data_IF_589465656526
#
_entry.id   IF_589465656526
#
_cell.length_a   1.000
_cell.length_b   1.000
_cell.length_c   1.000
_cell.angle_alpha   90.00
_cell.angle_beta   90.00
_cell.angle_gamma   90.00
#
_symmetry.space_group_name_H-M   'P 1'
#
loop_
_entity.id
_entity.type
_entity.pdbx_description
1 polymer ?
#
# COMPACT_ATOMS: atom_id res chain seq x y z
N UNK A 1 -4.53 11.86 -21.38
CA UNK A 1 -4.31 10.63 -21.56
C UNK A 1 -4.41 9.76 -20.39
N UNK A 2 -5.19 9.04 -19.66
CA UNK A 2 -5.26 8.17 -18.57
C UNK A 2 -4.67 6.83 -18.98
N UNK A 3 -3.05 7.37 -18.25
CA UNK A 3 -2.57 5.42 -18.09
C UNK A 3 -2.90 4.83 -16.88
N UNK A 4 -4.09 5.24 -16.50
CA UNK A 4 -4.67 4.54 -15.23
C UNK A 4 -5.26 3.03 -14.88
N UNK A 5 -5.28 2.34 -16.01
CA UNK A 5 -5.46 1.50 -16.35
C UNK A 5 -5.01 0.37 -17.18
N UNK A 6 -3.94 -0.04 -16.80
CA UNK A 6 -3.26 -1.37 -16.93
C UNK A 6 -3.61 -2.67 -16.35
N UNK A 7 -3.76 -3.33 -17.21
CA UNK A 7 -4.37 -4.94 -16.46
C UNK A 7 -5.83 -4.89 -15.70
N UNK A 8 -6.67 -3.69 -16.01
CA UNK A 8 -7.74 -3.86 -15.31
C UNK A 8 -7.69 -3.50 -13.51
N UNK A 9 -7.04 -3.02 -12.95
CA UNK A 9 -6.35 -2.58 -11.61
C UNK A 9 -6.83 -0.85 -12.22
N UNK A 10 -7.95 -1.01 -11.53
CA UNK A 10 -7.83 0.63 -10.80
C UNK A 10 -6.88 1.21 -10.18
N UNK A 11 -6.14 2.39 -10.07
CA UNK A 11 -5.02 2.94 -9.51
C UNK A 11 -5.37 4.52 -9.13
N UNK A 12 -5.19 4.95 -7.87
CA UNK A 12 -5.20 6.54 -7.87
C UNK A 12 -3.72 6.52 -6.48
N UNK A 13 -3.41 7.71 -7.33
CA UNK A 13 -2.19 8.18 -6.23
C UNK A 13 -2.47 8.78 -5.39
N UNK A 14 -2.41 8.82 -4.35
CA UNK A 14 -3.49 9.48 -2.86
C UNK A 14 -2.53 10.51 -2.36
N UNK A 15 -1.43 10.30 -2.34
CA UNK A 15 -0.16 11.33 -1.52
C UNK A 15 1.14 11.29 -2.78
N UNK A 16 1.12 12.41 -2.90
CA UNK A 16 2.55 12.31 -4.15
C UNK A 16 3.97 12.62 -3.69
N UNK A 17 3.74 13.29 -2.14
CA UNK A 17 5.25 13.39 -1.36
C UNK A 17 5.54 12.09 -0.80
N UNK A 18 5.13 11.07 -1.12
CA UNK A 18 5.84 9.44 -0.32
C UNK A 18 6.47 8.77 -1.55
N UNK A 19 6.46 9.69 -2.75
CA UNK A 19 7.32 9.14 -4.14
C UNK A 19 8.46 8.47 -4.01
N UNK A 20 8.59 7.24 -4.37
CA UNK A 20 10.40 6.46 -4.49
C UNK A 20 10.15 4.84 -5.46
N UNK A 21 11.79 5.02 -5.83
CA UNK A 21 12.09 3.57 -6.82
C UNK A 21 11.86 2.83 -5.87
N UNK A 22 11.33 1.99 -5.33
CA UNK A 22 11.24 0.78 -4.89
C UNK A 22 12.50 -0.44 -4.77
N UNK A 23 12.74 -0.33 -6.14
CA UNK A 23 13.51 -1.50 -6.79
C UNK A 23 15.19 -1.25 -6.12
N UNK A 24 15.43 0.06 -6.15
CA UNK A 24 16.24 0.49 -4.86
C UNK A 24 16.49 -0.08 -3.87
N UNK A 25 15.41 -0.71 -3.29
CA UNK A 25 16.04 -1.64 -2.21
C UNK A 25 15.88 -2.64 -2.47
N UNK A 26 17.09 -3.15 -2.31
CA UNK A 26 17.12 -4.77 -3.46
C UNK A 26 16.92 -6.00 -2.00
N UNK A 27 16.88 -5.47 -0.49
CA UNK A 27 16.12 -6.38 0.40
C UNK A 27 14.50 -6.69 0.24
N UNK A 28 14.01 -5.78 -0.19
CA UNK A 28 12.89 -6.35 -0.76
C UNK A 28 12.17 -6.40 -1.98
N UNK A 29 12.85 -5.84 -2.44
CA UNK A 29 12.75 -5.71 -4.68
C UNK A 29 12.76 -7.61 -4.99
N UNK A 30 13.82 -8.31 -4.28
CA UNK A 30 14.88 -9.35 -4.79
C UNK A 30 13.44 -10.46 -4.03
N UNK A 31 12.69 -10.32 -3.07
CA UNK A 31 11.49 -11.10 -2.67
C UNK A 31 10.16 -10.62 -3.17
N UNK A 32 10.22 -9.76 -4.17
CA UNK A 32 8.81 -9.74 -4.91
C UNK A 32 9.02 -10.49 -6.24
N UNK A 33 7.99 -10.58 -6.83
CA UNK A 33 7.15 -11.57 -7.50
C UNK A 33 6.60 -10.85 -8.66
N UNK A 34 7.61 -10.62 -9.86
CA UNK A 34 7.38 -9.47 -10.96
C UNK A 34 6.34 -10.28 -12.01
N UNK A 35 5.36 -10.09 -11.60
CA UNK A 35 3.76 -10.06 -13.01
C UNK A 35 3.87 -8.69 -12.95
N UNK A 36 2.97 -8.65 -13.79
CA UNK A 36 2.48 -7.35 -14.54
C UNK A 36 1.99 -6.33 -13.92
N UNK A 37 0.84 -6.97 -12.70
CA UNK A 37 -0.02 -5.88 -12.27
C UNK A 37 1.35 -5.25 -11.11
N UNK A 38 2.17 -6.28 -10.46
CA UNK A 38 3.19 -5.68 -9.57
C UNK A 38 4.52 -4.56 -9.92
N UNK A 39 4.68 -5.08 -11.21
CA UNK A 39 5.67 -4.22 -12.21
C UNK A 39 5.12 -2.60 -12.42
N UNK A 40 3.65 -2.86 -12.79
CA UNK A 40 2.69 -1.82 -12.62
C UNK A 40 2.35 -0.55 -11.57
N UNK A 41 2.21 -1.43 -10.33
CA UNK A 41 2.22 -1.02 -9.30
C UNK A 41 3.36 -0.35 -8.52
N UNK A 42 4.76 -0.86 -8.42
CA UNK A 42 6.27 -0.37 -8.51
C UNK A 42 5.98 0.99 -9.50
N UNK A 43 5.80 0.88 -10.64
CA UNK A 43 5.98 2.20 -11.27
C UNK A 43 5.07 3.14 -10.75
N UNK A 44 3.85 2.50 -10.61
CA UNK A 44 3.08 4.30 -9.88
C UNK A 44 3.85 4.70 -8.74
N UNK A 45 4.48 3.93 -8.06
CA UNK A 45 5.07 3.78 -6.57
C UNK A 45 5.80 5.37 -6.46
N UNK A 46 6.85 5.24 -7.32
CA UNK A 46 7.66 6.44 -8.01
C UNK A 46 7.00 7.85 -8.14
N UNK A 47 5.48 7.69 -8.56
CA UNK A 47 5.16 8.49 -8.44
C UNK A 47 4.33 9.29 -6.79
N UNK A 48 4.14 8.34 -6.58
CA UNK A 48 3.55 8.46 -4.81
C UNK A 48 2.79 7.60 -4.24
N UNK A 49 1.89 7.30 -2.75
CA UNK A 49 1.25 6.33 -2.71
C UNK A 49 0.43 5.90 -3.26
N UNK A 50 0.27 4.32 -3.73
CA UNK A 50 -0.54 4.19 -4.92
C UNK A 50 -1.24 3.30 -4.05
N UNK A 51 -2.94 3.60 -4.40
CA UNK A 51 -4.26 2.86 -3.62
C UNK A 51 -4.62 1.97 -4.42
N UNK A 52 -4.81 0.99 -4.97
CA UNK A 52 -5.34 0.06 -6.03
C UNK A 52 -7.07 -0.28 -5.59
N UNK A 53 -7.50 -0.12 -6.34
CA UNK A 53 -8.89 -0.64 -6.03
C UNK A 53 -9.70 -1.74 -7.02
N UNK A 54 -10.24 -2.84 -6.66
CA UNK A 54 -10.61 -4.06 -6.81
C UNK A 54 -11.76 -4.63 -6.36
N UNK A 55 -12.93 -4.90 -7.49
CA UNK A 55 -14.11 -5.14 -7.23
C UNK A 55 -15.62 -3.87 -6.81
N UNK A 56 -16.42 -4.27 -6.99
CA UNK A 56 -17.59 -3.06 -6.97
C UNK A 56 -18.44 -3.56 -6.06
N UNK A 57 -18.71 -4.55 -5.11
CA UNK A 57 -19.26 -4.51 -4.08
C UNK A 57 -19.74 -3.53 -3.15
N UNK A 58 -20.80 -3.59 -2.00
CA UNK A 58 -21.49 -2.73 -1.37
C UNK A 58 -20.36 -2.90 -0.03
N UNK A 59 -19.58 -4.04 0.40
CA UNK A 59 -18.71 -3.65 1.64
C UNK A 59 -17.27 -3.86 1.24
N UNK A 60 -17.10 -2.61 1.68
CA UNK A 60 -15.68 -2.06 1.25
C UNK A 60 -14.50 -2.04 2.29
N UNK A 61 -13.64 -2.99 2.17
CA UNK A 61 -12.57 -3.03 2.88
C UNK A 61 -10.89 -2.11 2.59
N UNK A 62 -10.17 -1.71 3.36
CA UNK A 62 -9.13 -1.62 2.88
C UNK A 62 -7.59 -1.92 3.54
N UNK A 63 -6.81 -2.56 3.04
CA UNK A 63 -5.20 -2.75 3.94
C UNK A 63 -4.36 -2.08 3.26
N UNK A 64 -3.28 -1.64 4.13
CA UNK A 64 -2.51 -0.66 4.19
C UNK A 64 -0.95 -1.42 4.68
N UNK A 65 -0.15 -1.43 3.74
CA UNK A 65 1.56 -1.66 4.26
C UNK A 65 2.27 -0.61 4.00
N UNK A 66 3.53 -0.91 4.61
CA UNK A 66 4.18 0.09 4.84
C UNK A 66 4.39 1.40 5.46
N UNK A 67 3.69 1.76 6.33
CA UNK A 67 3.81 3.00 7.30
C UNK A 67 5.19 2.99 7.43
N UNK A 68 5.73 1.94 8.08
CA UNK A 68 6.97 2.30 8.17
C UNK A 68 7.76 1.63 6.87
N UNK A 69 8.62 1.85 6.28
CA UNK A 69 9.19 1.27 4.87
C UNK A 69 10.36 0.12 5.03
N UNK A 70 11.13 -0.05 6.56
CA UNK A 70 11.69 -0.88 6.54
C UNK A 70 11.20 -2.12 7.19
N UNK A 71 9.36 -2.16 7.42
CA UNK A 71 9.45 -3.20 7.21
C UNK A 71 8.47 -4.31 6.34
N UNK A 72 9.73 -4.73 5.73
CA UNK A 72 9.55 -5.31 4.47
C UNK A 72 8.35 -6.28 4.34
N UNK A 73 8.18 -7.03 4.81
CA UNK A 73 7.63 -8.80 4.61
C UNK A 73 5.74 -8.42 4.60
N UNK A 74 5.15 -7.66 5.00
CA UNK A 74 3.79 -6.66 4.98
C UNK A 74 3.84 -5.88 3.63
N UNK A 75 4.58 -5.72 2.86
CA UNK A 75 4.42 -4.73 1.86
C UNK A 75 4.69 -6.17 0.43
N UNK A 76 5.58 -6.85 1.13
CA UNK A 76 5.48 -8.17 -0.28
C UNK A 76 4.36 -9.08 0.25
N UNK A 77 3.89 -8.73 1.18
CA UNK A 77 2.21 -10.15 1.34
C UNK A 77 1.26 -8.87 0.73
N UNK A 78 1.03 -8.00 0.88
CA UNK A 78 0.25 -7.11 0.20
C UNK A 78 0.28 -6.64 -1.49
N UNK A 79 1.43 -7.38 -1.78
CA UNK A 79 0.90 -7.44 -3.41
C UNK A 79 1.06 -8.71 -3.62
N UNK A 80 1.30 -9.68 -3.29
CA UNK A 80 0.69 -10.66 -3.19
C UNK A 80 -0.87 -10.93 -3.38
N UNK A 81 -1.52 -10.60 -2.47
CA UNK A 81 -2.49 -10.64 -1.75
C UNK A 81 -3.51 -9.62 -2.88
N UNK A 82 -2.86 -8.79 -3.30
CA UNK A 82 -3.54 -7.91 -4.70
C UNK A 82 -3.78 -8.47 -5.41
N UNK A 83 -2.52 -9.28 -6.14
CA UNK A 83 -2.95 -10.40 -7.27
C UNK A 83 -4.24 -11.80 -7.00
N UNK A 84 -3.57 -11.99 -5.34
CA UNK A 84 -4.90 -13.37 -5.49
C UNK A 84 -6.49 -12.69 -5.20
N UNK A 85 -6.56 -11.23 -4.83
CA UNK A 85 -7.93 -10.81 -4.96
C UNK A 85 -8.18 -10.26 -6.61
N UNK A 86 -7.68 -10.00 -7.26
CA UNK A 86 -7.50 -10.12 -8.95
C UNK A 86 -8.25 -10.72 -9.24
N UNK A 87 -7.42 -11.75 -9.08
CA UNK A 87 -7.76 -13.37 -9.46
C UNK A 87 -9.31 -13.56 -9.18
N UNK A 88 -9.87 -13.58 -7.83
CA UNK A 88 -10.72 -13.98 -7.35
C UNK A 88 -11.94 -12.80 -8.20
N UNK A 89 -11.12 -11.18 -8.21
CA UNK A 89 -12.61 -10.47 -8.68
C UNK A 89 -13.01 -11.43 -10.25
N UNK A 90 -11.82 -11.66 -10.92
CA UNK A 90 -11.86 -11.57 -12.44
C UNK A 90 -12.66 -13.09 -12.72
N UNK A 91 -12.67 -13.99 -11.52
CA UNK A 91 -13.43 -15.07 -11.87
C UNK A 91 -15.05 -14.44 -10.97
N UNK A 92 -15.36 -13.48 -10.69
CA UNK A 92 -16.54 -13.19 -10.64
C UNK A 92 -16.86 -14.02 -8.85
N UNK A 93 -15.41 -14.27 -8.06
CA UNK A 93 -15.83 -14.46 -6.64
C UNK A 93 -15.84 -13.92 -5.35
N UNK A 94 -15.37 -12.34 -5.85
CA UNK A 94 -15.43 -11.49 -5.04
C UNK A 94 -16.73 -10.46 -4.56
N UNK A 95 -17.01 -10.62 -3.74
CA UNK A 95 -18.40 -10.17 -3.13
C UNK A 95 -18.44 -9.16 -2.27
N UNK A 96 -17.78 -8.23 -2.71
CA UNK A 96 -17.09 -6.57 -1.86
C UNK A 96 -16.15 -5.87 -3.21
N UNK A 97 -15.75 -4.67 -2.52
CA UNK A 97 -14.46 -4.12 -2.83
C UNK A 97 -13.33 -3.77 -1.94
N UNK A 98 -11.95 -3.70 -2.20
CA UNK A 98 -11.00 -3.79 -1.59
C UNK A 98 -10.00 -3.01 -2.06
N UNK A 99 -9.91 -1.96 -1.36
CA UNK A 99 -8.59 -0.47 -1.25
C UNK A 99 -7.48 -1.54 -0.97
N UNK A 100 -6.44 -1.36 -2.02
CA UNK A 100 -4.83 -1.79 -1.56
C UNK A 100 -4.24 -0.81 -1.10
N UNK A 101 -3.09 -0.84 -0.50
CA UNK A 101 -1.89 0.15 -0.09
C UNK A 101 -1.07 -0.51 0.02
N UNK A 102 -0.02 -0.79 -0.96
CA UNK A 102 0.99 -2.27 -0.74
C UNK A 102 2.51 -1.18 0.23
N UNK A 103 2.11 -0.25 -0.69
CA UNK A 103 3.12 0.52 0.02
C UNK A 103 2.91 2.36 0.33
N UNK A 104 2.44 2.66 1.65
CA UNK A 104 2.29 3.52 2.52
C UNK A 104 3.37 4.64 2.06
N UNK A 105 4.03 4.68 1.92
CA UNK A 105 5.44 5.57 2.37
C UNK A 105 6.38 4.58 0.95
N UNK A 106 6.11 4.56 0.11
CA UNK A 106 7.24 4.37 -1.17
C UNK A 106 9.05 4.59 -0.80
N UNK A 107 9.01 6.20 -0.67
CA UNK A 107 10.26 6.69 -0.59
C UNK A 107 11.33 6.07 0.92
N UNK A 108 10.49 6.03 2.07
CA UNK A 108 10.83 5.25 2.95
C UNK A 108 10.95 4.07 3.16
N UNK A 109 10.01 2.86 1.90
CA UNK A 109 10.81 1.75 1.27
C UNK A 109 12.27 1.07 0.97
N UNK A 110 11.85 2.30 0.01
CA UNK A 110 13.00 2.72 -1.04
C UNK A 110 14.45 2.82 -0.24
N UNK A 111 13.88 3.44 0.63
CA UNK A 111 15.61 3.85 2.01
C UNK A 111 15.65 2.64 2.75
N UNK A 112 14.57 1.82 2.79
CA UNK A 112 14.36 0.98 4.39
C UNK A 112 14.66 1.61 5.17
N UNK A 113 13.96 2.52 5.16
CA UNK A 113 13.83 3.50 6.53
C UNK A 113 12.29 3.36 7.42
N UNK A 114 12.28 3.48 8.64
CA UNK A 114 10.86 3.91 9.45
C UNK A 114 10.43 5.36 9.03
N UNK A 115 11.18 6.00 8.62
CA UNK A 115 10.71 7.47 9.22
C UNK A 115 10.63 7.79 7.59
N UNK A 116 9.51 9.04 6.89
CA UNK A 116 9.95 9.33 6.24
C UNK A 116 10.25 10.93 6.30
N UNK A 117 11.04 11.35 5.80
CA UNK A 117 11.68 12.79 5.56
C UNK A 117 11.72 13.31 7.56
N UNK A 118 11.78 12.14 8.35
CA UNK A 118 12.13 12.22 9.96
C UNK A 118 10.93 12.20 10.80
N UNK A 119 9.88 11.75 9.90
CA UNK A 119 8.62 11.93 10.49
C UNK A 119 7.90 10.53 10.40
N UNK A 120 7.56 10.11 11.72
CA UNK A 120 7.18 8.86 11.78
C UNK A 120 5.38 8.80 11.61
N UNK A 121 5.27 7.70 10.01
CA UNK A 121 4.26 7.86 10.00
C UNK A 121 2.97 7.31 10.46
N UNK A 122 3.21 6.37 11.56
CA UNK A 122 2.70 5.77 12.40
C UNK A 122 1.83 6.16 13.57
N UNK A 123 2.65 7.74 13.65
CA UNK A 123 2.19 8.87 15.04
C UNK A 123 1.56 9.88 14.46
N UNK A 124 1.80 10.45 13.35
CA UNK A 124 1.28 11.27 12.64
C UNK A 124 -0.51 11.18 11.32
N UNK A 125 -0.56 10.86 12.15
CA UNK A 125 -1.99 10.30 11.12
C UNK A 125 -2.95 11.35 11.78
N UNK A 126 -3.29 12.12 12.66
CA UNK A 126 -3.86 13.16 13.20
C UNK A 126 -3.59 14.57 12.75
N UNK A 127 -2.01 14.60 12.29
CA UNK A 127 -1.42 16.18 11.90
C UNK A 127 -2.24 16.07 10.07
N UNK A 128 -2.60 17.24 9.73
CA UNK A 128 -3.39 17.35 8.26
C UNK A 128 -1.84 16.71 7.71
N UNK A 129 -2.24 16.68 6.33
CA UNK A 129 -1.30 16.57 5.13
C UNK A 129 -0.21 15.18 5.27
N UNK A 130 -0.34 14.78 6.11
CA UNK A 130 0.28 13.62 6.47
C UNK A 130 -0.16 12.31 5.43
N UNK A 131 0.82 11.53 5.39
CA UNK A 131 0.44 10.24 4.26
C UNK A 131 -0.80 9.75 4.96
N UNK A 132 -0.66 9.09 6.27
CA UNK A 132 -1.35 8.43 7.21
C UNK A 132 -2.56 9.23 7.29
N UNK A 133 -2.38 10.11 7.21
CA UNK A 133 -4.06 11.53 7.53
C UNK A 133 -4.42 11.45 6.31
N UNK A 134 -4.08 10.85 5.18
CA UNK A 134 -4.44 11.52 3.65
C UNK A 134 -5.13 9.87 3.43
N UNK A 135 -4.07 9.05 4.08
CA UNK A 135 -5.18 7.27 4.01
C UNK A 135 -5.94 7.33 4.34
N UNK A 136 -6.13 8.08 6.20
CA UNK A 136 -7.28 7.78 6.87
C UNK A 136 -8.51 8.53 6.31
N UNK A 137 -8.53 9.59 5.73
CA UNK A 137 -9.54 10.52 4.78
C UNK A 137 -9.80 9.76 4.16
N UNK A 138 -9.41 9.15 2.85
CA UNK A 138 -9.77 8.05 2.02
C UNK A 138 -10.60 7.25 2.40
N UNK A 139 -10.11 6.71 3.49
CA UNK A 139 -10.95 5.24 4.32
C UNK A 139 -12.43 6.10 4.36
N UNK A 140 -12.88 7.00 4.81
CA UNK A 140 -13.85 7.77 5.40
C UNK A 140 -13.89 8.38 4.20
N UNK A 141 -14.05 8.97 3.16
CA UNK A 141 -14.81 9.43 2.00
C UNK A 141 -14.96 8.07 1.25
N UNK A 142 -14.21 6.92 1.08
CA UNK A 142 -14.62 5.98 0.57
C UNK A 142 -15.95 4.74 1.14
N UNK A 143 -16.30 5.69 2.46
CA UNK A 143 -16.75 4.78 2.96
C UNK A 143 -16.61 3.14 3.47
N UNK A 144 -15.08 2.80 4.09
CA UNK A 144 -14.22 1.58 4.08
C UNK A 144 -14.86 1.22 5.75
N UNK A 145 -15.77 -0.13 5.37
CA UNK A 145 -15.94 -0.43 6.77
C UNK A 145 -15.20 -1.06 7.41
N UNK A 146 -14.01 -1.29 7.61
CA UNK A 146 -12.86 -1.75 8.06
C UNK A 146 -11.38 -1.38 7.07
N UNK A 147 -10.32 -1.00 7.83
CA UNK A 147 -9.05 -0.89 7.50
C UNK A 147 -8.06 -1.91 8.24
N UNK A 148 -7.51 -2.58 7.81
CA UNK A 148 -6.21 -3.24 8.48
C UNK A 148 -4.93 -2.42 7.70
N UNK A 149 -4.21 -1.97 8.90
CA UNK A 149 -2.78 -1.79 8.90
C UNK A 149 -1.54 -2.63 9.26
N UNK A 150 -0.97 -3.06 8.25
CA UNK A 150 -0.45 -4.66 8.73
C UNK A 150 1.68 -4.19 8.53
N UNK A 151 1.59 -4.49 9.93
CA UNK A 151 3.38 -4.11 10.50
C UNK A 151 3.96 -5.59 10.68
N UNK A 152 5.27 -5.28 10.52
CA UNK A 152 6.26 -6.34 11.45
C UNK A 152 7.14 -6.01 12.20
N UNK A 153 7.51 -6.84 13.89
CA UNK A 153 7.94 -6.67 14.37
C UNK A 153 9.49 -7.00 14.14
N UNK A 154 10.44 -6.00 14.62
CA UNK A 154 11.74 -6.54 14.63
C UNK A 154 12.29 -7.56 15.61
N UNK A 155 13.39 -8.62 14.88
CA UNK A 155 13.32 -9.91 15.65
C UNK A 155 13.91 -9.16 17.43
N UNK A 156 13.11 -9.76 18.50
CA UNK A 156 13.23 -9.45 19.51
C UNK A 156 12.54 -8.24 20.24
N UNK A 157 11.66 -7.47 19.22
CA UNK A 157 10.42 -6.67 19.63
C UNK A 157 9.50 -7.19 20.18
N UNK A 158 8.53 -6.60 21.08
CA UNK A 158 7.39 -7.16 21.89
C UNK A 158 6.41 -6.52 20.30
N UNK A 159 5.50 -6.76 20.04
CA UNK A 159 4.25 -6.21 19.28
C UNK A 159 3.70 -5.63 20.48
N UNK A 160 3.10 -4.27 20.01
CA UNK A 160 2.33 -3.85 20.51
C UNK A 160 2.88 -2.93 22.23
N UNK A 161 4.27 -2.60 22.11
CA UNK A 161 5.29 -1.96 22.93
C UNK A 161 5.95 -1.35 22.22
N UNK A 162 5.92 -0.46 22.05
CA UNK A 162 6.57 0.44 21.23
C UNK A 162 7.27 1.67 22.30
#
# INVERSE_FOLDING_TARGET
MNDLNRNNLELEIISSESGGFISANRNIFNCIKLSDNSKFILNQAIKGTPMIRIGDGSTKVMLVAGVHGNELAPQIAALNLIEYIHDLDLNGMLNGTVYAIPFASPKSTMENSRYLDGVDLNRSAHLPHTVTNVILKKAKDLEVSAIGDFHSSAPNSNPGKE
#
